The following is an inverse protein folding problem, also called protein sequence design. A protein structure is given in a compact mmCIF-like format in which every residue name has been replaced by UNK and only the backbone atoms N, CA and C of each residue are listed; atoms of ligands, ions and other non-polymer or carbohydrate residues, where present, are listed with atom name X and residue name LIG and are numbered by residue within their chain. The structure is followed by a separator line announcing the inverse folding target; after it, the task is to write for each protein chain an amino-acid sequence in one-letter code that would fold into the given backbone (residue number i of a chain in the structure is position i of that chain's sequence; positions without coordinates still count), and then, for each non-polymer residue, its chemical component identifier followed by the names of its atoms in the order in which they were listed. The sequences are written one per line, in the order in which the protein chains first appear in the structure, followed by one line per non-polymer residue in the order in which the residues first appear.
data_IF_063929345847
#
_entry.id   IF_063929345847
#
_cell.length_a   1.000
_cell.length_b   1.000
_cell.length_c   1.000
_cell.angle_alpha   90.00
_cell.angle_beta   90.00
_cell.angle_gamma   90.00
#
_symmetry.space_group_name_H-M   'P 1'
#
loop_
_entity.id
_entity.type
_entity.pdbx_description
1 polymer ?
#
# COMPACT_ATOMS: atom_id res chain seq x y z
N UNK A 1 -9.98 39.21 -38.15
CA UNK A 1 -9.03 38.52 -38.24
C UNK A 1 -8.18 38.45 -37.37
N UNK A 2 -7.13 37.37 -37.06
CA UNK A 2 -6.72 36.82 -35.83
C UNK A 2 -5.31 37.42 -35.68
N UNK A 3 -4.82 38.55 -35.02
CA UNK A 3 -4.09 39.10 -34.86
C UNK A 3 -2.37 38.50 -35.13
N UNK A 4 -2.39 37.19 -34.23
CA UNK A 4 -1.44 36.14 -34.09
C UNK A 4 -1.75 34.60 -34.46
N UNK A 5 -1.04 34.05 -35.47
CA UNK A 5 -1.40 32.46 -35.61
C UNK A 5 -0.19 31.72 -34.44
N UNK A 6 0.45 32.16 -33.61
CA UNK A 6 1.79 31.35 -33.01
C UNK A 6 1.17 30.33 -32.17
N UNK A 7 -0.15 30.68 -30.94
CA UNK A 7 -0.86 29.07 -30.55
C UNK A 7 -1.43 28.47 -31.40
N UNK A 8 -2.22 28.45 -32.80
CA UNK A 8 -2.59 27.67 -33.77
C UNK A 8 -1.72 26.84 -34.55
N UNK A 9 -0.44 27.41 -34.56
CA UNK A 9 1.07 26.97 -35.22
C UNK A 9 1.75 25.82 -34.34
N UNK A 10 1.59 26.09 -33.15
CA UNK A 10 1.90 25.29 -32.06
C UNK A 10 1.00 24.19 -31.84
N UNK A 11 0.08 23.99 -31.96
CA UNK A 11 -1.00 22.94 -32.39
C UNK A 11 -1.25 22.65 -33.48
N UNK A 12 -1.06 22.97 -34.76
CA UNK A 12 -0.96 23.00 -35.83
C UNK A 12 -2.58 23.07 -36.19
N UNK A 13 -3.35 23.86 -35.85
CA UNK A 13 -4.14 23.79 -36.67
C UNK A 13 -4.66 25.32 -37.26
N UNK A 14 -6.22 25.32 -37.92
CA UNK A 14 -6.06 26.65 -38.50
C UNK A 14 -7.12 27.45 -37.43
N UNK A 15 -6.80 28.82 -37.43
CA UNK A 15 -7.51 30.28 -36.37
C UNK A 15 -9.30 29.64 -36.50
N UNK A 16 -9.67 28.81 -37.55
CA UNK A 16 -10.85 28.85 -37.44
C UNK A 16 -11.07 27.10 -37.04
N UNK A 17 -10.26 26.77 -36.57
CA UNK A 17 -10.53 25.13 -35.75
C UNK A 17 -11.47 25.15 -34.40
N UNK A 18 -12.14 24.21 -34.67
CA UNK A 18 -13.34 23.42 -33.71
C UNK A 18 -12.97 23.38 -32.15
N UNK A 19 -13.50 23.18 -31.29
CA UNK A 19 -12.90 23.03 -29.96
C UNK A 19 -12.51 21.26 -30.01
N UNK A 20 -13.37 20.62 -30.44
CA UNK A 20 -13.10 19.50 -31.15
C UNK A 20 -11.94 18.80 -31.30
N UNK A 21 -11.34 19.73 -32.46
CA UNK A 21 -10.75 19.92 -33.42
C UNK A 21 -9.18 20.31 -32.57
N UNK A 22 -9.36 21.35 -31.96
CA UNK A 22 -8.18 21.60 -31.08
C UNK A 22 -8.13 20.43 -30.01
N UNK A 23 -9.24 20.08 -29.53
CA UNK A 23 -8.51 18.74 -28.41
C UNK A 23 -8.18 17.52 -28.81
N UNK A 24 -8.54 17.31 -30.31
CA UNK A 24 -7.72 16.45 -30.86
C UNK A 24 -6.47 16.51 -31.29
N UNK A 25 -5.80 17.70 -31.75
CA UNK A 25 -4.55 17.90 -32.24
C UNK A 25 -4.11 18.26 -31.06
N UNK A 26 -3.93 18.32 -29.77
CA UNK A 26 -3.63 18.97 -27.88
C UNK A 26 -2.70 17.57 -28.16
N UNK A 27 -4.27 16.58 -27.91
CA UNK A 27 -3.86 14.86 -27.47
C UNK A 27 -3.27 14.00 -27.86
N UNK A 28 -3.01 14.44 -29.32
CA UNK A 28 -1.85 13.58 -30.22
C UNK A 28 -0.78 14.35 -30.35
N UNK A 29 -0.45 15.47 -29.99
CA UNK A 29 0.96 16.58 -30.08
C UNK A 29 1.49 15.99 -28.21
N UNK A 30 0.56 16.31 -27.17
CA UNK A 30 0.52 15.83 -26.00
C UNK A 30 1.31 14.02 -25.91
N UNK A 31 0.49 13.14 -26.34
CA UNK A 31 1.33 12.15 -26.48
C UNK A 31 2.70 11.85 -27.11
N UNK A 32 2.94 12.20 -27.82
CA UNK A 32 4.30 12.58 -29.11
C UNK A 32 5.56 13.06 -28.16
N UNK A 33 4.57 14.13 -27.72
CA UNK A 33 6.07 15.03 -26.36
C UNK A 33 6.13 14.92 -25.07
N UNK A 34 5.26 13.66 -24.69
CA UNK A 34 5.12 13.27 -23.20
C UNK A 34 6.90 13.71 -22.50
N UNK A 35 6.47 14.60 -21.63
CA UNK A 35 8.21 14.39 -20.85
C UNK A 35 8.65 12.66 -20.64
N UNK A 36 7.94 12.38 -20.35
CA UNK A 36 8.21 10.47 -19.85
C UNK A 36 8.39 9.62 -21.39
N UNK A 37 8.43 9.84 -22.32
CA UNK A 37 9.05 9.19 -23.47
C UNK A 37 10.12 10.12 -23.99
N UNK A 38 10.19 11.40 -24.20
CA UNK A 38 11.04 12.62 -25.22
C UNK A 38 11.40 13.24 -23.87
N UNK A 39 12.65 12.97 -22.73
CA UNK A 39 12.54 14.63 -22.08
C UNK A 39 13.73 15.48 -22.60
N UNK A 40 13.98 15.63 -24.00
CA UNK A 40 14.95 16.76 -24.54
C UNK A 40 13.84 17.74 -24.84
N UNK A 41 12.55 17.02 -25.36
CA UNK A 41 11.31 17.95 -25.64
C UNK A 41 10.44 18.75 -24.87
N UNK A 42 10.71 18.76 -23.65
CA UNK A 42 9.55 19.61 -22.65
C UNK A 42 9.40 20.42 -23.00
N UNK A 43 10.28 21.58 -23.75
CA UNK A 43 9.98 22.78 -23.88
C UNK A 43 8.57 23.10 -25.14
N UNK A 44 8.78 21.98 -26.30
CA UNK A 44 7.90 21.84 -26.98
C UNK A 44 6.48 21.68 -26.42
N UNK A 45 6.48 20.91 -25.18
CA UNK A 45 5.39 20.05 -23.95
C UNK A 45 4.72 21.46 -23.90
N UNK A 46 5.40 22.30 -22.95
CA UNK A 46 5.05 23.57 -22.36
C UNK A 46 4.49 24.17 -23.34
N UNK A 47 4.92 24.97 -24.71
CA UNK A 47 4.54 25.66 -25.63
C UNK A 47 2.89 25.31 -26.41
N UNK A 48 3.10 23.69 -26.50
CA UNK A 48 1.63 23.16 -26.89
C UNK A 48 0.46 22.93 -25.81
N UNK A 49 0.93 22.76 -24.86
CA UNK A 49 -0.10 23.07 -23.40
C UNK A 49 -0.71 24.55 -22.58
N UNK A 50 0.49 25.08 -22.75
CA UNK A 50 -0.56 27.06 -23.11
C UNK A 50 -0.93 27.04 -24.32
N UNK A 51 -0.48 26.79 -25.17
CA UNK A 51 -1.60 27.32 -26.68
C UNK A 51 -2.89 26.21 -26.49
N UNK A 52 -3.23 25.49 -26.07
CA UNK A 52 -4.61 24.58 -25.70
C UNK A 52 -5.05 24.98 -24.97
N UNK A 53 -4.30 25.55 -23.74
CA UNK A 53 -4.89 26.36 -22.60
C UNK A 53 -5.76 27.56 -22.92
N UNK A 54 -5.08 28.03 -23.87
CA UNK A 54 -5.86 29.76 -23.84
C UNK A 54 -6.75 29.51 -25.50
N UNK A 55 -6.77 28.59 -26.23
CA UNK A 55 -7.47 28.18 -27.23
C UNK A 55 -9.24 27.14 -27.38
N UNK A 56 -8.62 26.57 -26.00
CA UNK A 56 -10.00 26.09 -25.34
C UNK A 56 -10.91 26.18 -24.74
N UNK A 57 -10.86 27.52 -24.05
CA UNK A 57 -11.45 28.59 -23.40
C UNK A 57 -12.20 29.87 -24.51
N UNK A 58 -13.25 29.82 -24.84
CA UNK A 58 -13.96 30.84 -25.59
C UNK A 58 -13.73 32.02 -25.54
N UNK A 59 -13.34 32.86 -23.99
CA UNK A 59 -13.19 33.98 -23.88
C UNK A 59 -11.41 34.58 -24.01
N UNK A 60 -10.55 33.43 -23.43
CA UNK A 60 -9.06 33.43 -23.50
C UNK A 60 -8.94 33.80 -24.93
N UNK A 61 -9.78 32.80 -25.91
CA UNK A 61 -9.51 32.53 -27.26
C UNK A 61 -9.81 33.94 -28.46
N UNK A 62 -11.23 34.93 -27.95
CA UNK A 62 -11.62 35.76 -28.06
C UNK A 62 -10.44 36.68 -27.90
N UNK A 63 -9.46 37.39 -26.41
CA UNK A 63 -8.60 37.93 -26.11
C UNK A 63 -7.64 37.55 -26.95
N UNK A 64 -7.05 36.69 -27.23
CA UNK A 64 -5.96 36.37 -28.25
C UNK A 64 -6.14 36.43 -29.98
N UNK A 65 -7.12 35.85 -30.21
CA UNK A 65 -7.63 36.58 -31.26
C UNK A 65 -7.69 37.76 -31.78
N UNK A 66 -7.69 38.85 -31.14
CA UNK A 66 -7.66 40.44 -30.80
C UNK A 66 -6.40 41.16 -31.25
N UNK A 67 -5.99 40.35 -29.72
CA UNK A 67 -4.48 41.13 -28.80
C UNK A 67 -3.44 40.84 -29.26
N UNK A 68 -3.50 39.18 -29.18
CA UNK A 68 -1.89 38.34 -29.33
C UNK A 68 -1.95 37.80 -28.23
N UNK A 69 -0.49 37.66 -28.08
CA UNK A 69 -0.19 36.55 -26.96
C UNK A 69 0.45 37.82 -25.14
N UNK A 70 0.31 39.54 -26.06
CA UNK A 70 0.39 40.30 -25.52
C UNK A 70 -0.63 40.76 -24.34
N UNK A 71 -1.98 40.91 -25.23
CA UNK A 71 -3.02 40.84 -24.69
C UNK A 71 -3.70 39.57 -23.27
N UNK A 72 -2.97 39.00 -23.12
CA UNK A 72 -2.75 37.42 -22.71
C UNK A 72 -2.31 37.64 -21.65
N UNK A 73 -1.24 37.93 -21.63
CA UNK A 73 0.10 38.37 -20.77
C UNK A 73 -0.36 39.72 -20.14
N UNK A 74 -1.48 40.46 -20.29
CA UNK A 74 -1.30 42.01 -19.80
C UNK A 74 -3.05 42.07 -19.20
N UNK A 75 -3.77 41.22 -19.63
CA UNK A 75 -5.24 40.84 -19.29
C UNK A 75 -5.09 40.15 -18.13
N UNK A 76 -4.42 39.59 -17.49
CA UNK A 76 -4.31 38.38 -16.37
C UNK A 76 -3.98 39.32 -14.82
N UNK A 77 -3.38 40.92 -15.15
CA UNK A 77 -3.31 41.48 -14.40
C UNK A 77 -4.72 42.33 -13.53
N UNK A 78 -6.11 42.07 -14.22
CA UNK A 78 -7.02 42.79 -13.93
C UNK A 78 -7.98 42.51 -12.40
N UNK A 79 -7.41 41.72 -11.50
CA UNK A 79 -8.40 41.47 -10.70
C UNK A 79 -7.13 40.96 -9.57
N UNK A 80 -7.27 42.49 -8.63
CA UNK A 80 -6.21 42.46 -7.40
C UNK A 80 -5.97 41.37 -6.13
N UNK A 81 -5.00 40.95 -6.22
CA UNK A 81 -4.51 40.29 -4.93
C UNK A 81 -3.15 40.62 -4.92
N UNK A 82 -2.27 41.66 -4.03
CA UNK A 82 -0.86 41.75 -4.05
C UNK A 82 0.25 41.29 -4.14
N UNK A 83 1.10 41.22 -4.46
CA UNK A 83 2.68 41.26 -3.69
C UNK A 83 2.63 39.65 -3.40
N UNK A 84 3.74 38.74 -4.41
CA UNK A 84 5.18 38.26 -4.11
C UNK A 84 5.48 37.27 -5.00
N UNK A 85 6.43 37.48 -4.97
CA UNK A 85 7.26 36.75 -6.37
C UNK A 85 6.99 35.56 -6.55
N UNK A 86 6.48 35.07 -8.11
CA UNK A 86 5.94 33.48 -8.48
C UNK A 86 7.94 33.10 -9.05
N UNK A 87 8.16 32.22 -8.44
CA UNK A 87 9.73 31.55 -9.19
C UNK A 87 10.03 30.57 -9.85
N UNK A 88 8.32 29.90 -10.13
CA UNK A 88 8.37 29.04 -11.28
C UNK A 88 7.19 28.95 -12.40
N UNK A 89 7.05 28.56 -13.14
CA UNK A 89 5.78 28.52 -14.00
C UNK A 89 5.23 27.20 -13.86
N UNK A 90 5.27 26.52 -12.44
CA UNK A 90 4.80 25.01 -12.59
C UNK A 90 3.91 25.73 -11.57
N UNK A 91 4.11 26.72 -10.32
CA UNK A 91 3.71 27.40 -9.79
C UNK A 91 2.23 27.71 -10.12
N UNK A 92 2.04 28.77 -11.37
CA UNK A 92 1.16 28.78 -12.02
C UNK A 92 -0.10 27.81 -12.38
N UNK A 93 0.72 26.58 -12.62
CA UNK A 93 0.11 25.89 -13.21
C UNK A 93 -0.71 24.93 -12.08
N UNK A 94 -0.39 25.15 -10.88
CA UNK A 94 -0.83 24.72 -9.88
C UNK A 94 -1.98 25.48 -9.02
N UNK A 95 -1.81 26.88 -9.61
CA UNK A 95 -2.80 27.63 -9.45
C UNK A 95 -3.83 27.70 -10.18
N UNK A 96 -3.67 27.77 -11.69
CA UNK A 96 -4.50 27.77 -12.55
C UNK A 96 -5.91 26.46 -12.38
N UNK A 97 -4.92 25.32 -12.20
CA UNK A 97 -4.87 23.92 -12.71
C UNK A 97 -5.55 23.19 -11.26
N UNK A 98 -5.01 23.75 -10.17
CA UNK A 98 -5.67 23.22 -8.93
C UNK A 98 -6.63 23.75 -8.66
N UNK A 99 -6.58 25.44 -9.15
CA UNK A 99 -7.61 26.10 -8.25
C UNK A 99 -8.96 26.56 -9.06
N UNK A 100 -9.44 25.72 -9.90
CA UNK A 100 -10.47 26.20 -10.86
C UNK A 100 -11.70 25.19 -10.92
N UNK A 101 -11.72 24.80 -9.85
CA UNK A 101 -12.87 24.43 -9.10
C UNK A 101 -13.30 24.13 -7.52
N UNK A 102 -12.89 24.98 -7.44
CA UNK A 102 -14.00 25.12 -5.96
C UNK A 102 -14.98 24.45 -5.75
N UNK A 103 -15.31 23.48 -6.07
CA UNK A 103 -16.73 22.63 -5.52
C UNK A 103 -16.48 22.57 -4.12
N UNK A 104 -17.56 22.44 -3.50
CA UNK A 104 -17.26 22.71 -2.81
C UNK A 104 -17.72 21.51 -2.27
N UNK A 105 -15.98 20.64 -1.98
CA UNK A 105 -15.81 19.16 -1.26
C UNK A 105 -16.30 19.37 -0.24
N UNK A 106 -17.80 18.71 0.21
CA UNK A 106 -17.79 18.43 0.78
C UNK A 106 -16.79 18.06 1.76
N UNK A 107 -16.65 18.19 3.36
CA UNK A 107 -15.32 17.93 4.16
C UNK A 107 -16.09 16.78 4.44
N UNK A 108 -15.75 15.77 4.27
CA UNK A 108 -15.74 14.56 4.53
C UNK A 108 -15.05 14.20 5.74
N UNK A 109 -15.88 13.85 7.06
CA UNK A 109 -14.98 13.26 8.28
C UNK A 109 -14.01 12.59 8.21
N UNK A 110 -13.19 12.45 8.86
CA UNK A 110 -12.01 11.00 8.96
C UNK A 110 -12.75 9.45 8.90
N UNK A 111 -12.02 9.08 8.26
CA UNK A 111 -12.30 7.49 8.06
C UNK A 111 -11.73 6.70 9.43
N UNK A 112 -12.00 5.78 10.00
CA UNK A 112 -11.63 5.03 11.26
C UNK A 112 -11.38 3.46 10.62
N UNK A 113 -10.18 3.32 10.34
CA UNK A 113 -9.68 2.12 10.21
C UNK A 113 -9.80 0.69 11.42
N UNK A 114 -10.16 -0.10 11.33
CA UNK A 114 -10.23 -1.30 12.13
C UNK A 114 -9.86 -2.70 11.44
N UNK A 115 -8.53 -3.47 12.38
CA UNK A 115 -8.10 -4.62 11.82
C UNK A 115 -9.43 -5.66 12.63
N UNK A 116 -9.42 -6.98 11.52
CA UNK A 116 -10.06 -7.65 12.33
C UNK A 116 -9.27 -9.07 11.94
N UNK A 117 -8.66 -9.97 12.72
CA UNK A 117 -8.10 -11.18 12.49
C UNK A 117 -8.90 -12.08 12.42
N UNK A 118 -8.81 -12.78 11.13
CA UNK A 118 -9.94 -13.75 10.47
C UNK A 118 -8.46 -15.18 10.02
N UNK A 119 -9.49 -16.51 10.13
CA UNK A 119 -8.77 -17.68 10.06
C UNK A 119 -8.86 -18.05 8.43
N UNK A 120 -8.00 -18.85 7.98
CA UNK A 120 -7.97 -19.47 6.58
C UNK A 120 -9.13 -20.14 5.89
N UNK A 121 -9.78 -20.70 7.17
CA UNK A 121 -10.96 -21.39 6.93
C UNK A 121 -12.15 -20.29 6.69
N UNK A 122 -12.14 -19.11 7.40
CA UNK A 122 -13.30 -18.26 7.59
C UNK A 122 -13.01 -18.21 5.72
N UNK A 123 -11.86 -17.80 5.18
CA UNK A 123 -11.80 -17.49 4.03
C UNK A 123 -11.93 -17.99 3.16
N UNK A 124 -12.19 -19.28 3.21
CA UNK A 124 -12.05 -20.55 2.19
C UNK A 124 -13.62 -20.79 2.11
N UNK A 125 -14.46 -21.32 3.07
CA UNK A 125 -16.11 -21.24 3.65
C UNK A 125 -16.88 -20.00 3.52
N UNK A 126 -16.16 -18.74 4.02
CA UNK A 126 -16.81 -17.61 3.79
C UNK A 126 -17.65 -17.68 5.69
N UNK A 127 -17.78 -16.05 6.14
CA UNK A 127 -18.21 -16.17 7.81
C UNK A 127 -18.71 -14.82 7.74
N UNK A 128 -19.41 -14.84 8.87
CA UNK A 128 -20.15 -13.54 9.16
C UNK A 128 -19.50 -13.67 10.51
N UNK A 129 -19.01 -11.78 10.65
CA UNK A 129 -18.96 -11.65 12.36
C UNK A 129 -18.99 -10.38 12.65
N UNK A 130 -19.53 -10.60 13.90
CA UNK A 130 -20.44 -9.00 14.33
C UNK A 130 -18.85 -8.53 14.76
N UNK A 131 -18.54 -7.01 14.89
CA UNK A 131 -17.43 -5.94 15.43
C UNK A 131 -17.75 -4.75 16.17
N UNK A 132 -17.97 -4.93 17.25
CA UNK A 132 -18.42 -4.19 17.86
C UNK A 132 -17.37 -2.43 17.77
N UNK A 133 -17.86 -1.80 17.06
CA UNK A 133 -17.12 -0.47 16.91
C UNK A 133 -17.79 1.27 17.70
N UNK A 134 -16.84 1.62 18.36
CA UNK A 134 -17.28 2.80 19.34
C UNK A 134 -16.81 3.96 17.92
N UNK A 135 -18.39 4.69 17.75
CA UNK A 135 -17.86 5.84 16.59
C UNK A 135 -18.43 6.95 17.91
N UNK A 136 -18.11 8.41 17.43
CA UNK A 136 -18.45 9.60 17.93
C UNK A 136 -20.04 9.67 17.04
N UNK A 137 -21.08 10.06 17.64
CA UNK A 137 -22.34 10.22 17.37
C UNK A 137 -23.11 11.88 17.10
N UNK A 138 -23.44 12.43 16.48
CA UNK A 138 -23.60 13.47 16.80
C UNK A 138 -24.81 13.73 17.72
N UNK A 139 -25.22 14.40 18.97
CA UNK A 139 -25.81 14.06 19.98
C UNK A 139 -27.35 14.60 19.23
N UNK A 140 -28.21 13.32 19.41
CA UNK A 140 -29.68 13.86 18.79
C UNK A 140 -30.44 14.73 19.93
N UNK A 141 -29.69 15.11 21.11
CA UNK A 141 -30.74 15.76 22.09
C UNK A 141 -30.63 17.48 21.41
N UNK A 142 -29.23 17.88 21.05
CA UNK A 142 -29.27 18.65 20.79
C UNK A 142 -28.86 18.89 19.39
N UNK A 143 -28.86 17.74 18.32
CA UNK A 143 -28.72 18.24 17.03
C UNK A 143 -27.15 18.81 16.69
N UNK A 144 -26.17 18.48 17.42
CA UNK A 144 -24.54 19.05 17.05
C UNK A 144 -24.73 20.12 17.43
N UNK A 145 -25.61 20.95 18.18
CA UNK A 145 -25.51 22.51 18.40
C UNK A 145 -25.13 22.30 20.15
N UNK A 146 -24.67 21.60 20.63
CA UNK A 146 -23.90 21.94 22.09
C UNK A 146 -25.00 22.52 23.14
N UNK A 147 -25.90 23.30 23.14
CA UNK A 147 -26.83 23.94 23.75
C UNK A 147 -28.66 23.71 23.13
N UNK A 148 -28.82 24.28 24.40
CA UNK A 148 -30.90 24.14 23.62
C UNK A 148 -30.99 25.40 22.49
N UNK A 149 -31.91 24.90 21.76
CA UNK A 149 -32.63 25.79 20.82
C UNK A 149 -32.50 27.29 21.24
N UNK A 150 -31.49 28.11 20.78
CA UNK A 150 -31.69 29.21 20.72
C UNK A 150 -30.67 29.85 21.61
N UNK A 151 -30.31 29.21 21.98
CA UNK A 151 -28.98 29.36 23.50
C UNK A 151 -27.97 29.83 23.39
N UNK A 152 -27.52 29.67 21.72
CA UNK A 152 -26.16 30.05 21.66
C UNK A 152 -26.01 31.72 20.89
N UNK A 153 -25.18 32.27 21.58
CA UNK A 153 -24.81 33.32 21.31
C UNK A 153 -23.71 33.74 20.42
N UNK A 154 -23.46 34.72 19.86
CA UNK A 154 -22.26 35.13 18.62
C UNK A 154 -21.45 35.22 19.61
N UNK A 155 -20.18 34.86 19.51
CA UNK A 155 -18.74 35.09 20.25
C UNK A 155 -18.80 36.97 19.99
N UNK A 156 -18.42 37.99 20.92
CA UNK A 156 -18.23 39.23 20.62
C UNK A 156 -16.85 39.95 20.68
N UNK A 157 -15.75 38.75 20.95
CA UNK A 157 -14.75 38.74 20.57
C UNK A 157 -13.83 38.29 19.09
N UNK A 158 -14.89 37.35 18.35
CA UNK A 158 -14.39 37.37 16.85
C UNK A 158 -15.48 37.40 15.56
N UNK A 159 -17.10 38.24 16.42
CA UNK A 159 -18.11 37.94 15.77
C UNK A 159 -18.49 37.25 14.84
N UNK A 160 -18.34 35.87 15.29
CA UNK A 160 -18.45 34.34 14.91
C UNK A 160 -17.74 34.15 14.13
N UNK A 161 -16.56 34.63 13.68
CA UNK A 161 -15.31 34.10 12.98
C UNK A 161 -14.30 32.97 13.57
N UNK A 162 -15.00 32.97 14.45
CA UNK A 162 -13.88 31.88 15.46
C UNK A 162 -12.30 31.94 15.49
N UNK A 163 -12.34 32.89 14.80
CA UNK A 163 -10.38 33.64 14.98
C UNK A 163 -10.44 35.36 15.35
N UNK A 164 -8.87 35.11 15.30
CA UNK A 164 -8.77 36.61 15.69
C UNK A 164 -7.78 36.91 14.90
N UNK A 165 -7.40 37.92 14.70
CA UNK A 165 -5.89 38.56 13.88
C UNK A 165 -5.20 39.43 14.55
N UNK A 166 -3.96 38.96 15.23
CA UNK A 166 -3.35 39.53 16.10
C UNK A 166 -2.42 40.57 15.50
N UNK A 167 -1.72 41.31 15.28
CA UNK A 167 -0.84 42.00 14.39
C UNK A 167 0.47 42.05 15.05
N UNK A 168 1.60 42.04 15.43
CA UNK A 168 2.96 41.85 15.36
C UNK A 168 3.65 42.96 14.40
N UNK A 169 4.11 43.36 15.69
CA UNK A 169 5.16 44.60 14.86
C UNK A 169 6.55 44.24 15.16
N UNK A 170 6.94 43.26 14.41
CA UNK A 170 8.33 42.64 14.11
C UNK A 170 9.57 43.48 13.95
N UNK A 171 9.75 44.68 13.66
CA UNK A 171 10.56 46.11 12.90
C UNK A 171 9.38 47.05 12.71
N UNK A 172 10.13 48.30 13.22
CA UNK A 172 9.93 49.61 12.71
C UNK A 172 9.65 49.92 11.37
N UNK A 173 8.13 49.92 10.87
CA UNK A 173 7.76 49.79 9.78
C UNK A 173 7.09 48.16 9.22
N UNK A 174 7.71 47.29 9.93
CA UNK A 174 7.52 45.57 9.34
C UNK A 174 5.90 44.95 10.14
N UNK A 175 4.82 44.82 10.04
CA UNK A 175 3.74 44.33 10.74
C UNK A 175 3.51 42.87 10.09
N UNK A 176 3.19 41.93 11.00
CA UNK A 176 2.88 40.44 10.68
C UNK A 176 1.60 40.63 11.09
N UNK A 177 0.25 39.77 10.21
CA UNK A 177 -0.87 39.43 10.78
C UNK A 177 -0.62 37.73 11.16
N UNK A 178 -1.21 38.13 12.35
CA UNK A 178 -1.15 36.43 12.87
C UNK A 178 -2.35 35.80 12.97
N UNK A 179 -3.03 35.03 12.43
CA UNK A 179 -4.69 34.25 12.72
C UNK A 179 -4.09 33.40 13.76
N UNK A 180 -4.91 34.22 14.97
CA UNK A 180 -4.85 32.70 16.10
C UNK A 180 -6.45 32.08 16.66
N UNK A 181 -6.39 31.45 16.90
CA UNK A 181 -7.44 30.81 17.22
C UNK A 181 -8.34 31.88 18.47
N UNK A 182 -9.08 31.82 18.29
CA UNK A 182 -10.41 33.00 19.41
C UNK A 182 -10.46 32.30 21.00
N UNK A 183 -9.49 32.86 21.97
CA UNK A 183 -9.59 32.15 22.95
C UNK A 183 -11.00 32.34 23.95
N UNK A 184 -11.31 33.57 23.53
CA UNK A 184 -12.84 33.29 24.20
C UNK A 184 -14.28 32.35 23.61
N UNK A 185 -13.88 31.76 22.78
CA UNK A 185 -15.47 30.49 22.09
C UNK A 185 -14.44 29.50 21.41
N UNK A 186 -13.08 29.58 21.83
CA UNK A 186 -11.99 28.17 21.42
C UNK A 186 -12.54 28.08 19.80
N UNK A 187 -12.44 28.55 19.08
CA UNK A 187 -12.65 28.72 17.37
C UNK A 187 -14.26 28.50 17.37
N UNK A 188 -15.11 28.13 18.02
CA UNK A 188 -16.36 27.88 17.73
C UNK A 188 -17.15 28.50 17.34
N UNK A 189 -16.58 29.96 17.11
CA UNK A 189 -17.16 31.47 16.83
C UNK A 189 -18.82 31.91 18.09
N UNK A 190 -18.87 30.58 18.43
CA UNK A 190 -20.57 31.05 19.25
C UNK A 190 -20.03 30.45 20.94
N UNK A 191 -20.82 31.15 21.74
CA UNK A 191 -20.74 30.84 23.36
C UNK A 191 -22.06 30.47 23.81
N UNK A 192 -21.64 29.41 24.65
CA UNK A 192 -23.19 28.86 25.28
C UNK A 192 -23.19 28.90 26.86
N UNK A 193 -23.71 29.89 27.34
CA UNK A 193 -23.54 29.91 29.17
C UNK A 193 -23.92 28.22 29.25
N UNK A 194 -23.30 28.47 30.78
CA UNK A 194 -22.84 26.79 31.47
C UNK A 194 -24.20 26.08 31.89
N UNK A 195 -25.34 27.02 31.84
CA UNK A 195 -26.71 26.98 32.39
C UNK A 195 -27.47 26.12 31.13
N UNK A 196 -26.87 26.67 29.89
CA UNK A 196 -27.80 26.63 28.43
C UNK A 196 -27.45 25.19 27.97
N UNK A 197 -25.96 24.66 28.54
CA UNK A 197 -24.80 23.52 28.00
C UNK A 197 -26.14 22.50 28.07
N UNK A 198 -26.32 21.57 26.38
CA UNK A 198 -26.25 20.25 26.37
C UNK A 198 -26.43 19.24 27.60
N UNK A 199 -27.17 19.15 28.86
CA UNK A 199 -26.97 17.98 29.58
C UNK A 199 -26.31 16.57 28.71
N UNK A 200 -27.02 15.99 27.75
CA UNK A 200 -26.13 15.01 27.52
C UNK A 200 -24.95 14.91 26.91
N UNK A 201 -24.64 16.07 26.04
CA UNK A 201 -23.10 15.70 25.76
C UNK A 201 -22.68 16.78 26.10
N UNK A 202 -22.91 17.40 27.41
CA UNK A 202 -21.83 18.70 28.09
C UNK A 202 -21.64 19.40 27.26
N UNK A 203 -22.35 19.85 26.27
CA UNK A 203 -21.78 21.05 25.30
C UNK A 203 -20.37 20.59 24.09
N UNK A 204 -20.40 19.45 24.08
CA UNK A 204 -19.19 18.62 23.13
C UNK A 204 -20.07 18.63 21.81
N UNK A 205 -21.29 18.42 21.55
CA UNK A 205 -21.78 18.37 20.38
C UNK A 205 -21.82 16.81 19.89
N UNK A 206 -21.29 15.81 20.31
CA UNK A 206 -20.84 14.27 19.71
C UNK A 206 -20.98 13.47 21.14
N UNK A 207 -21.79 12.50 20.92
CA UNK A 207 -21.48 11.33 21.87
C UNK A 207 -20.69 10.29 21.59
N UNK A 208 -19.98 9.56 22.39
CA UNK A 208 -19.44 8.42 21.91
C UNK A 208 -20.76 7.20 21.84
N UNK A 209 -20.76 6.15 20.95
CA UNK A 209 -21.49 5.36 20.52
C UNK A 209 -20.97 4.21 20.37
N UNK A 210 -21.58 3.23 20.60
CA UNK A 210 -21.00 1.63 20.22
C UNK A 210 -22.13 1.23 19.29
N UNK A 211 -21.38 0.55 18.00
CA UNK A 211 -22.31 0.03 17.33
C UNK A 211 -21.80 -1.20 16.74
N UNK A 212 -22.80 -2.08 16.68
CA UNK A 212 -22.08 -3.40 15.92
C UNK A 212 -22.32 -3.42 14.59
N UNK A 213 -21.28 -3.58 13.65
CA UNK A 213 -21.06 -4.15 12.43
C UNK A 213 -21.59 -5.50 12.01
N UNK A 214 -21.64 -6.06 11.39
CA UNK A 214 -22.16 -7.05 10.87
C UNK A 214 -21.01 -7.01 9.80
N UNK A 215 -19.98 -7.74 9.51
CA UNK A 215 -19.02 -7.85 8.55
C UNK A 215 -18.94 -9.41 7.58
N UNK A 216 -19.35 -9.22 6.75
CA UNK A 216 -19.54 -10.83 5.84
C UNK A 216 -17.94 -10.55 5.10
N UNK A 217 -17.25 -11.67 5.41
CA UNK A 217 -16.36 -12.23 4.81
C UNK A 217 -16.49 -12.75 3.96
N UNK A 218 -16.54 -12.74 2.48
CA UNK A 218 -16.56 -13.74 1.19
C UNK A 218 -15.67 -14.93 1.32
N UNK A 219 -16.23 -15.48 0.59
CA UNK A 219 -15.20 -16.96 -0.35
C UNK A 219 -14.10 -16.37 -0.99
N UNK A 220 -12.74 -16.63 -0.94
CA UNK A 220 -11.55 -16.00 -1.32
C UNK A 220 -11.29 -14.88 -1.25
N UNK A 221 -11.42 -13.92 -0.28
CA UNK A 221 -11.05 -12.59 0.29
C UNK A 221 -9.57 -12.68 0.65
N UNK A 222 -8.60 -11.74 0.05
CA UNK A 222 -7.42 -12.20 0.75
C UNK A 222 -7.06 -11.28 1.53
N UNK A 223 -5.88 -11.75 2.41
CA UNK A 223 -5.43 -10.88 3.45
C UNK A 223 -4.95 -9.17 2.89
N UNK A 224 -5.05 -8.40 4.23
CA UNK A 224 -5.76 -7.03 4.10
C UNK A 224 -6.41 -6.80 2.82
N UNK A 225 -7.63 -7.42 2.71
CA UNK A 225 -8.42 -6.45 1.76
C UNK A 225 -9.38 -6.02 2.83
N UNK A 226 -9.98 -5.01 2.18
CA UNK A 226 -10.49 -3.79 2.89
C UNK A 226 -12.56 -3.96 2.85
N UNK A 227 -13.04 -3.79 3.60
CA UNK A 227 -14.43 -3.75 3.38
C UNK A 227 -15.00 -2.15 4.32
N UNK A 228 -15.26 -1.62 3.13
CA UNK A 228 -16.10 0.01 3.51
C UNK A 228 -17.53 0.04 3.96
N UNK A 229 -17.44 0.64 4.84
CA UNK A 229 -18.79 0.95 5.23
C UNK A 229 -19.01 2.13 5.14
N UNK A 230 -20.07 2.94 4.36
CA UNK A 230 -20.04 4.56 4.38
C UNK A 230 -20.44 4.72 5.00
N UNK A 231 -20.43 6.09 5.52
CA UNK A 231 -21.16 7.12 5.94
C UNK A 231 -20.95 6.89 7.39
N UNK A 232 -20.56 5.51 8.10
CA UNK A 232 -20.78 4.87 9.21
C UNK A 232 -19.62 5.22 10.38
N UNK A 233 -18.84 5.72 10.09
CA UNK A 233 -17.51 6.38 10.39
C UNK A 233 -18.03 7.77 11.48
N UNK A 234 -17.26 9.15 12.36
CA UNK A 234 -17.46 9.81 12.73
C UNK A 234 -17.74 10.92 12.17
N UNK A 235 -18.78 11.26 13.17
CA UNK A 235 -19.83 12.56 12.96
C UNK A 235 -19.54 13.79 13.59
N UNK A 236 -19.00 14.29 12.32
CA UNK A 236 -19.32 16.08 13.07
C UNK A 236 -20.22 16.61 12.68
N UNK A 237 -20.60 17.81 13.41
CA UNK A 237 -21.37 19.03 12.96
C UNK A 237 -21.16 19.41 11.74
N UNK A 238 -21.56 19.70 10.72
CA UNK A 238 -21.82 20.59 9.40
C UNK A 238 -20.38 19.93 8.71
N UNK A 239 -20.26 18.57 9.10
CA UNK A 239 -19.33 17.72 8.07
C UNK A 239 -20.32 16.28 7.60
N UNK A 240 -19.74 15.73 6.35
CA UNK A 240 -20.44 14.69 6.39
C UNK A 240 -19.77 13.46 7.11
N UNK A 241 -20.45 12.52 7.61
CA UNK A 241 -19.79 11.16 7.97
C UNK A 241 -18.88 10.73 7.50
N UNK A 242 -17.36 10.13 7.83
CA UNK A 242 -16.50 9.56 7.68
C UNK A 242 -17.25 7.77 7.44
N UNK A 243 -16.29 7.36 6.83
CA UNK A 243 -16.34 5.74 6.46
C UNK A 243 -15.41 5.32 7.46
N UNK A 244 -15.84 3.83 8.24
CA UNK A 244 -15.26 3.06 8.75
C UNK A 244 -14.76 1.69 7.53
N UNK A 245 -13.50 1.48 7.68
CA UNK A 245 -12.27 0.68 6.70
C UNK A 245 -12.40 -0.22 7.80
N UNK A 246 -12.97 -1.84 7.52
CA UNK A 246 -12.57 -3.01 8.10
C UNK A 246 -11.37 -3.56 7.13
N UNK A 247 -9.73 -3.61 7.50
CA UNK A 247 -9.12 -4.59 7.39
C UNK A 247 -8.89 -5.82 7.47
N UNK A 248 -8.82 -6.84 6.54
CA UNK A 248 -9.13 -8.09 6.97
C UNK A 248 -7.26 -8.79 7.24
N UNK A 249 -7.33 -9.18 8.39
CA UNK A 249 -5.70 -9.94 8.51
C UNK A 249 -5.80 -11.27 8.97
N UNK A 250 -5.53 -11.92 8.13
CA UNK A 250 -4.89 -13.42 8.46
C UNK A 250 -4.17 -14.00 9.13
N UNK A 251 -5.13 -15.07 9.93
CA UNK A 251 -4.04 -15.58 11.12
C UNK A 251 -3.08 -16.59 10.03
N UNK A 252 -1.75 -16.77 10.36
CA UNK A 252 -1.30 -18.55 10.06
C UNK A 252 -1.63 -19.88 10.38
N UNK A 253 -1.99 -19.96 9.53
CA UNK A 253 -2.27 -21.27 10.09
C UNK A 253 -1.22 -22.88 9.97
N UNK A 254 -1.41 -23.44 10.67
CA UNK A 254 -0.46 -24.64 10.90
C UNK A 254 -0.26 -25.43 9.92
N UNK A 255 -1.11 -26.24 8.85
CA UNK A 255 -0.68 -26.85 8.20
C UNK A 255 -0.75 -26.30 6.36
N UNK A 256 -1.21 -25.09 6.08
CA UNK A 256 -1.23 -24.41 5.12
C UNK A 256 -0.93 -23.17 5.09
N UNK A 257 0.12 -22.90 4.01
CA UNK A 257 0.37 -21.70 3.57
C UNK A 257 -0.44 -21.04 2.18
N UNK A 258 -1.11 -20.13 2.49
CA UNK A 258 -2.00 -19.68 1.12
C UNK A 258 -0.79 -18.76 0.32
N UNK A 259 -0.52 -19.10 -0.86
CA UNK A 259 0.18 -17.97 -2.12
C UNK A 259 -1.05 -17.57 -2.99
N UNK A 260 -1.66 -16.61 -3.05
CA UNK A 260 -2.23 -15.97 -4.22
C UNK A 260 -3.82 -16.96 -3.96
N UNK A 261 -4.29 -17.73 -4.77
CA UNK A 261 -5.49 -18.53 -4.85
C UNK A 261 -4.54 -19.96 -4.44
N UNK A 262 -3.32 -20.75 -4.16
CA UNK A 262 -2.68 -21.90 -4.21
C UNK A 262 -2.89 -21.85 -2.47
N UNK A 263 -3.18 -22.96 -2.14
CA UNK A 263 -2.64 -23.56 -0.93
C UNK A 263 -1.26 -24.63 -1.28
N UNK A 264 -0.87 -24.39 -0.41
CA UNK A 264 0.90 -24.95 0.01
C UNK A 264 0.95 -25.38 1.15
N UNK A 265 1.54 -27.25 1.16
CA UNK A 265 1.74 -27.83 2.50
C UNK A 265 2.50 -28.79 2.12
N UNK A 266 3.28 -28.73 3.58
CA UNK A 266 4.45 -29.86 3.45
C UNK A 266 3.98 -30.98 4.23
N UNK A 267 4.24 -31.99 3.72
CA UNK A 267 3.73 -33.90 4.12
C UNK A 267 5.30 -34.45 4.15
N UNK A 268 5.56 -35.22 5.18
CA UNK A 268 6.39 -36.25 5.45
C UNK A 268 6.23 -36.95 5.01
N UNK A 269 7.24 -37.80 4.31
CA UNK A 269 6.98 -39.12 3.89
C UNK A 269 8.09 -40.24 4.17
N UNK A 270 8.39 -41.28 5.24
CA UNK A 270 9.08 -41.99 5.40
C UNK A 270 9.70 -42.75 3.62
N UNK A 271 11.25 -43.03 3.84
CA UNK A 271 11.92 -43.72 2.95
C UNK A 271 10.92 -44.57 2.16
N UNK A 272 10.28 -45.44 3.01
CA UNK A 272 9.95 -46.69 2.31
C UNK A 272 7.91 -46.31 1.62
N UNK A 273 7.56 -45.25 2.26
CA UNK A 273 6.70 -44.56 1.66
C UNK A 273 6.42 -43.93 0.53
N UNK A 274 8.57 -43.38 0.21
CA UNK A 274 8.68 -42.84 -0.96
C UNK A 274 8.57 -43.62 -1.88
N UNK A 275 9.35 -44.80 -1.59
CA UNK A 275 10.07 -45.33 -3.09
C UNK A 275 8.53 -46.57 -2.63
N UNK A 276 8.04 -46.97 -2.16
CA UNK A 276 6.72 -48.18 -2.36
C UNK A 276 5.36 -47.70 -2.68
N UNK A 277 5.01 -45.95 -2.76
CA UNK A 277 4.01 -45.83 -2.39
C UNK A 277 3.15 -45.56 -1.23
N UNK A 278 1.98 -44.63 -1.24
CA UNK A 278 1.64 -44.48 0.46
C UNK A 278 0.00 -43.50 0.09
N UNK A 279 -0.75 -43.87 1.53
CA UNK A 279 -2.05 -43.27 1.24
C UNK A 279 -1.60 -42.51 2.66
N UNK A 280 -2.08 -41.15 2.49
CA UNK A 280 -1.99 -40.19 3.75
C UNK A 280 -3.42 -39.94 3.28
N UNK A 281 -4.49 -39.30 4.58
CA UNK A 281 -5.57 -38.73 4.48
C UNK A 281 -4.92 -37.41 5.05
N UNK A 282 -5.61 -36.10 4.39
CA UNK A 282 -4.88 -35.06 4.67
C UNK A 282 -6.88 -33.97 5.19
N UNK A 283 -6.45 -33.33 6.03
CA UNK A 283 -8.06 -32.79 6.40
C UNK A 283 -8.29 -31.37 5.79
N UNK A 284 -8.74 -31.30 4.70
CA UNK A 284 -9.15 -29.68 4.17
C UNK A 284 -9.95 -29.16 5.02
N UNK A 285 -9.82 -27.29 4.57
CA UNK A 285 -10.45 -26.23 4.91
C UNK A 285 -11.80 -26.42 5.52
N UNK A 286 -12.56 -27.31 4.54
CA UNK A 286 -14.17 -27.28 4.52
C UNK A 286 -14.37 -28.65 5.34
N UNK A 287 -13.31 -29.45 6.48
CA UNK A 287 -13.33 -30.66 6.90
C UNK A 287 -13.87 -31.92 6.28
N UNK A 288 -13.32 -31.69 4.64
CA UNK A 288 -13.37 -32.83 4.07
C UNK A 288 -11.99 -33.68 4.24
N UNK A 289 -12.26 -35.07 4.30
CA UNK A 289 -10.35 -35.58 4.43
C UNK A 289 -10.38 -36.09 2.63
N UNK A 290 -9.52 -35.31 2.40
CA UNK A 290 -8.57 -35.59 0.91
C UNK A 290 -7.91 -36.93 1.42
N UNK A 291 -7.44 -37.75 0.65
CA UNK A 291 -7.08 -38.97 0.37
C UNK A 291 -5.96 -39.45 -0.32
N UNK A 292 -4.62 -38.52 -0.24
CA UNK A 292 -3.35 -38.44 -1.29
C UNK A 292 -2.85 -39.89 -1.29
N UNK A 293 -3.16 -40.57 -2.70
CA UNK A 293 -2.71 -41.49 -3.13
C UNK A 293 -1.64 -41.66 -3.95
N UNK A 294 0.02 -42.13 -4.19
CA UNK A 294 1.04 -42.60 -4.88
C UNK A 294 0.85 -43.89 -5.38
N UNK A 295 1.16 -44.72 -6.12
CA UNK A 295 1.05 -45.56 -6.99
C UNK A 295 2.50 -46.46 -6.47
N UNK A 296 2.20 -47.31 -5.95
CA UNK A 296 3.79 -48.64 -5.86
C UNK A 296 4.06 -48.40 -7.63
N UNK A 297 5.66 -47.98 -7.61
CA UNK A 297 6.25 -47.52 -9.13
C UNK A 297 6.50 -46.26 -9.26
N UNK A 298 5.47 -45.16 -8.06
CA UNK A 298 5.86 -43.80 -8.48
C UNK A 298 6.92 -43.62 -7.43
N UNK A 299 8.42 -42.23 -7.68
CA UNK A 299 9.32 -42.35 -6.64
C UNK A 299 8.94 -41.09 -6.38
N UNK A 300 8.77 -40.98 -5.36
CA UNK A 300 8.77 -39.46 -4.50
C UNK A 300 10.30 -39.08 -4.37
N UNK A 301 11.33 -38.19 -5.00
CA UNK A 301 12.57 -37.38 -4.36
C UNK A 301 11.87 -36.70 -3.32
N UNK A 302 13.06 -36.28 -2.19
CA UNK A 302 13.20 -35.38 -1.31
C UNK A 302 12.92 -33.80 -1.98
N UNK A 303 12.08 -32.36 -1.89
CA UNK A 303 11.94 -31.99 -2.50
C UNK A 303 11.07 -31.47 -3.91
N UNK A 304 10.40 -33.22 -4.05
CA UNK A 304 9.39 -33.11 -5.10
C UNK A 304 8.30 -32.23 -4.47
N UNK A 305 7.72 -31.53 -5.58
CA UNK A 305 6.33 -30.85 -5.56
C UNK A 305 5.34 -31.34 -6.11
N UNK A 306 4.22 -31.74 -6.14
CA UNK A 306 3.14 -32.27 -6.57
C UNK A 306 1.83 -31.42 -6.29
N UNK A 307 1.22 -31.07 -7.52
CA UNK A 307 -0.11 -30.23 -6.95
C UNK A 307 -1.19 -31.04 -7.06
N UNK A 308 -2.46 -30.95 -6.47
CA UNK A 308 -3.69 -31.61 -6.89
C UNK A 308 -4.84 -30.50 -7.58
N UNK A 309 -5.31 -30.47 -7.94
CA UNK A 309 -6.42 -29.44 -9.15
C UNK A 309 -7.64 -29.62 -8.32
N UNK A 310 -8.19 -28.30 -8.12
CA UNK A 310 -9.19 -27.56 -7.90
C UNK A 310 -9.35 -27.85 -6.01
N UNK A 311 -7.95 -28.21 -5.71
CA UNK A 311 -8.59 -28.58 -3.54
C UNK A 311 -7.49 -26.92 -3.41
N UNK A 312 -7.34 -25.94 -4.17
CA UNK A 312 -6.81 -24.81 -3.31
C UNK A 312 -7.71 -23.99 -2.98
N UNK A 313 -7.26 -22.43 -2.96
CA UNK A 313 -8.74 -21.93 -2.08
C UNK A 313 -9.70 -21.35 -3.49
N UNK A 314 -10.51 -21.12 -2.69
CA UNK A 314 -11.76 -20.05 -3.98
C UNK A 314 -11.36 -19.30 -4.58
N UNK A 315 -11.69 -18.54 -5.60
CA UNK A 315 -11.24 -17.66 -6.33
C UNK A 315 -12.85 -16.30 -5.81
N UNK A 316 -12.17 -15.19 -5.41
CA UNK A 316 -13.29 -14.24 -4.89
C UNK A 316 -13.84 -13.68 -6.26
N UNK A 317 -15.15 -13.39 -5.89
CA UNK A 317 -15.97 -13.30 -7.00
C UNK A 317 -16.47 -14.53 -7.98
N UNK A 318 -15.77 -15.46 -7.85
CA UNK A 318 -16.18 -16.93 -8.72
C UNK A 318 -15.98 -18.20 -7.31
N UNK A 319 -16.62 -18.41 -6.18
CA UNK A 319 -16.45 -19.55 -5.27
C UNK A 319 -16.32 -20.67 -5.42
N UNK A 320 -16.62 -20.86 -7.42
CA UNK A 320 -17.45 -22.26 -7.81
C UNK A 320 -15.55 -22.81 -7.96
N UNK A 321 -14.66 -22.20 -9.23
CA UNK A 321 -13.43 -22.03 -9.12
C UNK A 321 -12.88 -22.02 -8.09
N UNK A 322 -11.52 -23.03 -8.00
CA UNK A 322 -10.67 -23.19 -6.84
C UNK A 322 -9.22 -23.25 -7.46
N UNK A 323 -7.66 -22.95 -6.90
CA UNK A 323 -6.94 -23.13 -7.21
C UNK A 323 -6.55 -24.15 -6.71
N UNK A 324 -4.99 -24.70 -6.92
CA UNK A 324 -4.50 -25.61 -6.69
C UNK A 324 -3.72 -25.70 -5.20
N UNK A 325 -3.86 -27.18 -4.54
CA UNK A 325 -3.17 -27.71 -3.09
C UNK A 325 -1.81 -28.20 -3.99
N UNK A 326 -0.62 -27.02 -3.39
CA UNK A 326 0.83 -27.55 -3.47
C UNK A 326 0.96 -28.47 -2.91
N UNK A 327 1.79 -29.47 -2.86
CA UNK A 327 2.50 -30.28 -1.62
C UNK A 327 3.76 -30.90 -1.59
N UNK A 328 4.66 -29.54 -1.06
CA UNK A 328 6.05 -30.15 -0.69
C UNK A 328 6.64 -31.70 0.06
N UNK A 329 6.79 -32.43 -0.79
CA UNK A 329 7.34 -33.87 -0.04
C UNK A 329 8.95 -33.41 0.60
N UNK A 330 8.80 -33.75 1.72
CA UNK A 330 10.45 -33.90 2.80
C UNK A 330 10.30 -35.52 2.92
N UNK A 331 11.26 -36.25 2.54
CA UNK A 331 11.63 -37.87 2.89
C UNK A 331 12.49 -37.91 4.12
N UNK A 332 11.87 -38.48 4.58
CA UNK A 332 13.26 -38.97 6.27
C UNK A 332 13.68 -39.95 5.70
N UNK A 333 14.78 -39.86 6.16
CA UNK A 333 15.68 -41.28 6.30
C UNK A 333 15.46 -41.53 7.31
N UNK A 334 15.87 -43.28 7.33
CA UNK A 334 16.08 -43.81 8.90
C UNK A 334 17.34 -43.10 9.00
N UNK A 335 17.34 -43.54 10.95
CA UNK A 335 18.65 -43.34 11.76
C UNK A 335 19.98 -44.24 11.63
N UNK A 336 21.05 -43.87 11.59
CA UNK A 336 21.99 -44.84 11.52
C UNK A 336 21.76 -46.32 12.13
N UNK A 337 22.18 -46.75 11.44
CA UNK A 337 22.14 -48.44 12.15
C UNK A 337 20.92 -49.17 11.94
N UNK A 338 20.20 -48.61 11.37
CA UNK A 338 18.58 -49.50 11.21
C UNK A 338 18.55 -50.58 10.90
N UNK A 339 19.47 -51.31 9.74
CA UNK A 339 19.45 -52.27 9.99
C UNK A 339 20.49 -53.26 9.94
N UNK A 340 20.87 -54.58 10.47
CA UNK A 340 22.23 -54.89 10.44
C UNK A 340 23.18 -55.40 9.36
N UNK A 341 24.24 -54.93 9.14
CA UNK A 341 24.99 -55.32 7.84
C UNK A 341 24.65 -56.31 6.36
N UNK A 342 24.37 -57.50 7.15
CA UNK A 342 23.68 -58.66 5.90
C UNK A 342 22.00 -58.28 5.50
N UNK A 343 21.48 -57.47 6.06
CA UNK A 343 20.40 -57.13 5.62
C UNK A 343 20.49 -55.92 4.77
N UNK A 344 21.47 -55.10 4.77
CA UNK A 344 21.48 -53.65 3.87
C UNK A 344 22.44 -54.53 2.87
N UNK A 345 23.34 -55.59 2.63
CA UNK A 345 23.37 -56.02 1.63
C UNK A 345 22.64 -57.16 0.89
N UNK A 346 21.54 -57.38 1.25
CA UNK A 346 20.41 -57.68 0.52
C UNK A 346 19.59 -57.00 0.10
N UNK A 347 18.95 -55.43 0.89
CA UNK A 347 18.74 -54.57 -0.08
C UNK A 347 19.39 -53.92 -1.13
N UNK A 348 20.85 -54.07 -1.19
CA UNK A 348 21.45 -53.61 -2.43
C UNK A 348 21.61 -54.18 -3.79
N UNK A 349 21.36 -55.76 -3.37
CA UNK A 349 20.83 -56.55 -4.52
C UNK A 349 19.15 -56.06 -5.45
N UNK A 350 18.52 -54.92 -5.06
CA UNK A 350 17.01 -54.58 -4.81
C UNK A 350 17.40 -53.27 -5.88
N UNK A 351 18.59 -52.38 -5.77
CA UNK A 351 19.02 -51.82 -6.24
C UNK A 351 19.70 -51.46 -7.67
N UNK A 352 20.02 -50.46 -8.63
CA UNK A 352 20.53 -50.55 -9.72
C UNK A 352 22.05 -50.25 -8.84
N UNK A 353 23.16 -51.06 -9.62
CA UNK A 353 24.51 -51.52 -9.49
C UNK A 353 24.94 -50.15 -9.10
N UNK A 354 25.98 -50.10 -8.51
CA UNK A 354 26.57 -49.08 -7.88
C UNK A 354 27.84 -48.23 -9.32
N UNK A 355 27.04 -47.32 -9.78
CA UNK A 355 28.73 -46.61 -10.68
C UNK A 355 29.67 -46.94 -10.13
N UNK A 356 30.83 -47.28 -10.48
CA UNK A 356 32.17 -47.28 -10.38
C UNK A 356 32.89 -48.32 -9.44
N UNK A 357 32.31 -49.08 -8.99
CA UNK A 357 32.96 -50.75 -8.62
C UNK A 357 34.17 -51.34 -9.57
N UNK A 358 33.83 -51.51 -10.68
CA UNK A 358 35.01 -51.77 -12.24
C UNK A 358 35.85 -50.95 -12.30
N UNK A 359 35.75 -49.53 -11.61
CA UNK A 359 36.64 -48.20 -12.32
C UNK A 359 37.94 -48.21 -11.40
N UNK A 360 37.60 -48.36 -9.89
CA UNK A 360 38.36 -48.39 -8.84
C UNK A 360 39.39 -49.37 -8.67
N UNK A 361 38.66 -50.69 -9.37
CA UNK A 361 39.85 -52.06 -9.21
C UNK A 361 40.82 -51.95 -10.33
N UNK A 362 40.70 -51.03 -11.17
CA UNK A 362 41.55 -50.71 -12.66
C UNK A 362 42.75 -49.54 -12.09
N UNK A 363 42.85 -49.05 -10.83
CA UNK A 363 43.80 -47.68 -10.64
C UNK A 363 44.61 -48.32 -9.31
N UNK A 364 46.12 -47.84 -9.38
CA UNK A 364 46.61 -48.51 -8.79
C UNK A 364 46.50 -48.04 -7.31
N UNK A 365 46.50 -49.15 -6.29
CA UNK A 365 46.63 -48.05 -4.80
C UNK A 365 47.72 -46.98 -4.40
N UNK A 366 48.36 -46.72 -5.24
CA UNK A 366 49.19 -45.75 -4.66
C UNK A 366 48.88 -43.95 -4.70
N UNK A 367 47.71 -44.05 -5.68
CA UNK A 367 47.35 -42.80 -6.25
C UNK A 367 46.18 -42.40 -5.38
N UNK A 368 45.69 -42.88 -4.58
CA UNK A 368 44.09 -42.51 -3.64
C UNK A 368 44.83 -42.40 -2.37
N UNK A 369 44.38 -41.01 -1.68
CA UNK A 369 44.38 -40.46 -0.56
C UNK A 369 42.45 -41.27 0.29
N UNK A 370 42.73 -42.21 1.20
CA UNK A 370 40.80 -42.08 1.71
C UNK A 370 41.01 -41.52 2.73
N UNK A 371 39.94 -40.65 2.14
CA UNK A 371 39.19 -39.11 3.33
C UNK A 371 37.87 -39.77 3.62
N UNK A 372 37.60 -39.53 5.41
CA UNK A 372 36.84 -39.97 6.01
C UNK A 372 35.75 -38.79 5.83
N UNK A 373 34.44 -38.77 5.55
CA UNK A 373 33.39 -37.57 5.29
C UNK A 373 32.81 -37.00 7.25
N UNK A 374 33.47 -36.23 6.68
CA UNK A 374 32.86 -35.74 8.93
C UNK A 374 31.43 -34.71 8.37
N UNK A 375 30.96 -34.68 9.01
CA UNK A 375 29.75 -33.31 8.99
C UNK A 375 30.11 -32.22 8.75
N UNK A 376 29.81 -31.05 8.31
CA UNK A 376 30.29 -29.64 8.08
C UNK A 376 29.81 -28.82 9.14
N UNK A 377 29.79 -28.30 10.12
CA UNK A 377 29.31 -27.89 11.08
C UNK A 377 30.12 -26.49 10.75
N UNK A 378 28.83 -25.52 9.64
CA UNK A 378 28.88 -24.20 8.83
C UNK A 378 28.95 -23.16 10.09
N UNK A 379 28.42 -23.44 11.15
CA UNK A 379 28.54 -22.08 11.92
C UNK A 379 29.73 -22.54 12.75
N UNK A 380 30.16 -23.56 13.06
CA UNK A 380 31.95 -23.08 13.47
C UNK A 380 32.71 -22.52 12.95
N UNK A 381 33.23 -22.82 11.02
CA UNK A 381 33.83 -22.14 10.58
C UNK A 381 33.65 -20.24 10.65
N UNK A 382 32.48 -19.56 10.94
CA UNK A 382 31.92 -18.50 10.93
C UNK A 382 32.66 -17.89 11.97
N UNK A 383 33.34 -18.59 13.15
CA UNK A 383 34.00 -18.58 14.51
C UNK A 383 35.07 -18.31 14.68
N UNK A 384 35.79 -19.29 13.63
CA UNK A 384 37.29 -19.52 13.61
C UNK A 384 37.73 -17.68 12.72
N UNK A 385 37.09 -18.18 11.40
CA UNK A 385 37.77 -16.63 10.57
C UNK A 385 37.48 -15.57 10.90
N UNK A 386 36.58 -15.20 12.14
CA UNK A 386 36.41 -14.03 13.21
C UNK A 386 37.68 -14.10 13.88
N UNK A 387 38.32 -15.05 14.68
CA UNK A 387 38.64 -15.14 15.65
C UNK A 387 40.24 -15.20 14.55
N UNK A 388 40.44 -15.41 13.30
CA UNK A 388 42.03 -15.38 12.48
C UNK A 388 42.04 -13.51 11.80
N UNK A 389 41.12 -13.14 12.33
CA UNK A 389 40.88 -11.48 10.94
C UNK A 389 41.44 -10.62 12.65
N UNK A 390 40.88 -11.22 13.70
CA UNK A 390 41.48 -10.10 15.09
C UNK A 390 42.98 -10.20 15.53
N UNK A 391 43.50 -11.58 14.95
CA UNK A 391 44.95 -11.35 15.43
C UNK A 391 46.02 -10.85 14.57
N UNK A 392 45.58 -10.62 13.14
CA UNK A 392 47.05 -9.76 12.44
C UNK A 392 46.41 -8.24 12.26
N UNK A 393 45.70 -7.84 13.17
CA UNK A 393 46.04 -6.15 13.09
C UNK A 393 46.40 -5.38 14.47
N UNK A 394 47.19 -6.23 15.34
CA UNK A 394 47.76 -5.85 16.37
C UNK A 394 49.08 -5.46 16.62
N UNK A 395 50.04 -5.86 15.42
CA UNK A 395 51.52 -5.61 15.06
C UNK A 395 51.80 -4.12 14.15
N UNK A 396 50.79 -3.34 13.92
CA UNK A 396 51.25 -2.21 13.44
C UNK A 396 50.96 -0.77 14.15
N UNK A 397 50.77 -0.63 15.18
CA UNK A 397 50.37 0.67 15.61
C UNK A 397 51.66 0.83 16.74
N UNK A 398 52.86 1.59 16.07
CA UNK A 398 53.74 2.71 16.17
C UNK A 398 54.33 3.65 15.62
N UNK A 399 54.24 4.76 14.96
CA UNK A 399 54.64 5.82 14.85
C UNK A 399 53.84 6.87 14.18
N UNK A 400 53.11 8.00 15.28
CA UNK A 400 53.05 9.19 14.24
C UNK A 400 51.26 9.93 14.99
N UNK A 401 51.43 10.89 16.01
CA UNK A 401 50.23 11.36 16.12
C UNK A 401 50.53 12.59 15.79
N UNK A 402 49.22 13.03 15.26
CA UNK A 402 48.51 14.82 14.47
C UNK A 402 47.30 14.83 15.32
N UNK A 403 47.35 15.36 16.36
CA UNK A 403 45.97 15.89 16.58
C UNK A 403 45.58 17.54 16.33
N UNK A 404 44.05 17.31 15.52
CA UNK A 404 43.59 18.06 15.00
C UNK A 404 42.55 18.81 15.94
N UNK A 405 42.94 20.10 16.57
CA UNK A 405 41.67 20.20 17.43
C UNK A 405 41.27 21.20 16.11
N UNK A 406 39.53 20.98 16.04
CA UNK A 406 38.60 22.23 15.44
C UNK A 406 37.87 22.76 16.97
N UNK A 407 37.77 24.30 16.75
CA UNK A 407 36.93 25.00 17.39
C UNK A 407 35.66 25.33 16.97
#
# INVERSE_FOLDING_TARGET
MVKETGFYDALGVKPNATPDELKKAYRKLALKYHPDKNPTEGEKFKEISQAYEVLSDPKKREVYDRGGEKAIKEGGTGGGCGGGGFASPMDIFDLFFGGGSRMHRERKGKNTVHQITVTLEDLYNGATRKVNVQKNAICERCEGRGSRKGAAQMCMSCHGSGVQVRVHQLLPGMVQQVSTMCPSCQGQGHRVSHKDRCKACGGRKILRQKKVLEVHIDKGMRDGQKIVFHGEGDQEPGIESGDIIIVLDQREHPLFTRKGEDLIMSIQLQLVEALCGFKKPVQTLDNRTLLITSHSGELIKPGDTKCVLNEGMPLHRRPFEKGRLIINFSVVFPQANFLPEHKLKQLENYFPEKMDAEQLDRMDDDLYIYADLEDCDFENRKRHHHQYVYMDEDDYASTGGVQCQTS
#
